data_IF_852925698129
#
_entry.id   IF_852925698129
#
_cell.length_a   1.000
_cell.length_b   1.000
_cell.length_c   1.000
_cell.angle_alpha   90.00
_cell.angle_beta   90.00
_cell.angle_gamma   90.00
#
_symmetry.space_group_name_H-M   'P 1'
#
loop_
_entity.id
_entity.type
_entity.pdbx_description
1 polymer ?
#
# COMPACT_ATOMS: atom_id res chain seq x y z
N UNK A 1 16.54 10.56 9.24
CA UNK A 1 15.39 9.61 8.48
C UNK A 1 14.82 10.28 8.13
N UNK A 2 14.09 9.78 6.29
CA UNK A 2 13.17 9.74 5.98
C UNK A 2 11.68 10.16 6.72
N UNK A 3 11.15 10.97 6.81
CA UNK A 3 9.66 11.00 7.51
C UNK A 3 8.79 9.88 6.69
N UNK A 4 9.01 9.63 5.62
CA UNK A 4 7.78 8.29 5.35
C UNK A 4 8.20 7.31 5.86
N UNK A 5 9.56 6.91 6.27
CA UNK A 5 9.99 5.60 6.52
C UNK A 5 10.29 5.05 8.46
N UNK A 6 9.25 6.31 9.19
CA UNK A 6 9.53 6.25 10.34
C UNK A 6 8.19 5.34 10.95
N UNK A 7 8.67 3.93 12.04
CA UNK A 7 7.70 2.93 12.33
C UNK A 7 6.71 3.75 13.20
N UNK A 8 6.96 4.67 13.50
CA UNK A 8 6.18 4.90 14.09
C UNK A 8 4.71 5.64 13.54
N UNK A 9 4.95 5.82 12.37
CA UNK A 9 3.83 5.85 11.31
C UNK A 9 2.33 4.89 11.19
N UNK A 10 0.97 5.14 11.22
CA UNK A 10 0.17 4.21 11.36
C UNK A 10 -0.95 4.69 9.78
N UNK A 11 -1.27 3.52 9.29
CA UNK A 11 -2.22 4.02 8.35
C UNK A 11 -3.74 4.08 9.30
N UNK A 12 -4.65 4.97 8.55
CA UNK A 12 -6.10 4.28 8.61
C UNK A 12 -6.71 3.29 8.12
N UNK A 13 -5.86 3.01 7.15
CA UNK A 13 -5.87 1.48 6.66
C UNK A 13 -5.29 0.34 7.63
N UNK A 14 -6.43 -0.49 7.75
CA UNK A 14 -5.75 -1.68 8.61
C UNK A 14 -4.88 -2.26 8.00
N UNK A 15 -3.91 -2.69 8.37
CA UNK A 15 -2.38 -3.86 7.78
C UNK A 15 -2.38 -4.51 8.99
N UNK A 16 -2.37 -5.43 8.48
CA UNK A 16 -1.63 -7.45 8.99
C UNK A 16 -0.91 -7.06 9.88
N UNK A 17 -0.70 -7.16 10.87
CA UNK A 17 0.84 -7.48 11.57
C UNK A 17 1.85 -8.47 10.36
N UNK A 18 2.65 -7.98 10.29
CA UNK A 18 4.06 -8.86 9.32
C UNK A 18 3.41 -8.90 8.03
N UNK A 19 2.67 -7.61 7.29
CA UNK A 19 2.66 -7.42 6.01
C UNK A 19 3.69 -6.92 5.59
N UNK A 20 4.03 -7.48 4.16
CA UNK A 20 4.91 -7.10 3.55
C UNK A 20 4.72 -5.39 2.93
N UNK A 21 3.04 -5.11 3.01
CA UNK A 21 2.86 -3.77 2.81
C UNK A 21 2.43 -2.93 3.60
N UNK A 22 3.29 -2.59 4.81
CA UNK A 22 3.42 -1.75 5.60
C UNK A 22 2.59 0.29 5.11
N UNK A 23 2.53 0.56 6.13
CA UNK A 23 2.23 2.61 5.37
C UNK A 23 3.80 2.96 5.01
N UNK A 24 5.16 2.40 5.07
CA UNK A 24 6.40 2.93 5.14
C UNK A 24 6.92 2.24 3.65
N UNK A 25 6.04 1.08 2.77
CA UNK A 25 6.45 0.65 2.19
C UNK A 25 6.12 0.99 0.20
N UNK A 26 4.87 1.18 0.90
CA UNK A 26 4.07 1.64 -0.42
C UNK A 26 4.68 1.10 -1.99
N UNK A 27 4.79 0.36 -2.74
CA UNK A 27 5.28 -0.13 -3.40
C UNK A 27 4.14 0.44 -4.67
N UNK A 28 4.56 0.51 -6.12
CA UNK A 28 3.60 0.99 -6.72
C UNK A 28 4.21 -0.76 -7.69
N UNK A 29 2.54 -1.17 -8.38
CA UNK A 29 2.44 -1.87 -9.74
C UNK A 29 1.64 -1.97 -10.15
N UNK A 30 1.07 -2.51 -11.30
CA UNK A 30 0.40 -2.30 -12.02
C UNK A 30 -0.82 -3.01 -11.41
N UNK A 31 -1.99 -3.10 -11.73
CA UNK A 31 -3.33 -3.93 -11.29
C UNK A 31 -4.78 -3.70 -11.96
N UNK A 32 -5.23 -4.59 -12.03
CA UNK A 32 -6.60 -4.78 -12.85
C UNK A 32 -8.10 -5.14 -12.44
N UNK A 33 -8.98 -4.56 -12.08
CA UNK A 33 -10.04 -4.88 -11.57
C UNK A 33 -11.39 -5.60 -12.49
N UNK A 34 -12.31 -6.22 -12.38
CA UNK A 34 -13.27 -6.61 -13.69
C UNK A 34 -13.66 -4.97 -14.25
N UNK A 35 -13.63 -4.16 -13.30
CA UNK A 35 -14.23 -2.87 -13.67
C UNK A 35 -13.31 -2.05 -14.82
N UNK A 36 -12.17 -2.24 -14.18
CA UNK A 36 -10.76 -1.05 -14.54
C UNK A 36 -10.00 -1.89 -15.49
N UNK A 37 -9.43 -1.40 -16.69
CA UNK A 37 -7.84 -1.77 -17.27
C UNK A 37 -7.15 -2.04 -16.82
N UNK A 38 -5.79 -2.40 -16.87
CA UNK A 38 -4.81 -2.05 -16.21
C UNK A 38 -4.52 -0.86 -16.08
N UNK A 39 -4.25 -0.21 -14.57
CA UNK A 39 -3.74 0.97 -14.12
C UNK A 39 -2.53 0.74 -12.99
N UNK A 40 -1.92 1.89 -13.07
CA UNK A 40 -0.26 1.88 -11.93
C UNK A 40 -1.36 1.86 -10.81
N UNK A 41 -1.31 1.25 -9.39
CA UNK A 41 -1.81 1.58 -8.27
C UNK A 41 -0.73 1.11 -6.77
N UNK A 42 -1.20 1.39 -6.13
CA UNK A 42 -0.41 1.19 -4.53
C UNK A 42 -0.61 0.07 -3.64
N UNK A 43 0.31 -0.64 -3.15
CA UNK A 43 -0.37 -1.64 -2.28
C UNK A 43 0.05 -1.13 -0.68
N UNK A 44 -1.35 -1.64 0.21
CA UNK A 44 -1.04 -1.22 1.00
C UNK A 44 -2.05 -2.36 1.81
N UNK A 45 -1.33 -2.94 3.17
CA UNK A 45 -1.68 -4.19 3.62
C UNK A 45 -2.61 -5.00 2.62
N UNK A 46 -3.82 -5.10 2.77
CA UNK A 46 -4.27 -6.46 1.92
C UNK A 46 -5.29 -5.33 0.70
N UNK A 47 -5.28 -4.42 0.49
CA UNK A 47 -5.40 -3.52 -0.25
C UNK A 47 -4.38 -2.86 -1.44
N UNK A 48 -5.52 -2.55 -2.69
CA UNK A 48 -4.39 -1.36 -3.47
C UNK A 48 -5.62 0.16 -3.57
N UNK A 49 -4.65 1.23 -3.31
CA UNK A 49 -5.09 2.30 -3.79
C UNK A 49 -4.90 2.68 -5.53
N UNK A 50 -6.00 2.32 -5.88
CA UNK A 50 -6.03 3.12 -7.71
C UNK A 50 -5.56 4.76 -7.56
#
# INVERSE_FOLDING_TARGET
>A
MRKSNDPKLKSWVEVPKGSDFPIQNLPFGIFKTNYLTAVAGVAIGNYVLD
#
